data_IF_225789672133
#
_entry.id   IF_225789672133
#
_cell.length_a   1.000
_cell.length_b   1.000
_cell.length_c   1.000
_cell.angle_alpha   90.00
_cell.angle_beta   90.00
_cell.angle_gamma   90.00
#
_symmetry.space_group_name_H-M   'P 1'
#
loop_
_entity.id
_entity.type
_entity.pdbx_description
1 polymer ?
#
# COMPACT_ATOMS: atom_id res chain seq x y z
N UNK A 1 5.55 -16.26 -17.53
CA UNK A 1 5.17 -15.35 -15.95
C UNK A 1 4.43 -13.77 -16.32
N UNK A 2 4.80 -13.21 -17.92
CA UNK A 2 3.96 -11.98 -18.04
C UNK A 2 1.89 -11.95 -17.72
N UNK A 3 1.85 -13.03 -18.28
CA UNK A 3 0.13 -13.89 -18.85
C UNK A 3 -0.69 -13.31 -17.59
N UNK A 4 -0.34 -13.87 -16.22
CA UNK A 4 -0.27 -13.53 -14.91
C UNK A 4 -1.35 -11.92 -14.43
N UNK A 5 -0.16 -11.23 -15.61
CA UNK A 5 -0.83 -9.67 -15.06
C UNK A 5 -1.67 -9.26 -15.77
N UNK A 6 -2.22 -9.94 -17.34
CA UNK A 6 -2.77 -9.24 -18.52
C UNK A 6 -4.12 -8.59 -17.31
N UNK A 7 -4.56 -8.88 -16.39
CA UNK A 7 -5.88 -8.22 -15.63
C UNK A 7 -6.17 -7.09 -14.56
N UNK A 8 -4.70 -6.78 -14.84
CA UNK A 8 -3.94 -5.33 -14.07
C UNK A 8 -4.79 -3.93 -14.93
N UNK A 9 -5.01 -3.61 -14.67
CA UNK A 9 -5.31 -2.34 -15.61
C UNK A 9 -4.39 -1.17 -15.61
N UNK A 10 -3.71 -1.22 -15.21
CA UNK A 10 -2.30 -0.58 -15.42
C UNK A 10 -1.13 -1.73 -16.61
N UNK A 11 -1.74 -2.71 -17.04
CA UNK A 11 -0.81 -3.35 -17.87
C UNK A 11 -1.35 -3.09 -18.90
N UNK A 12 0.43 -2.55 -19.95
CA UNK A 12 0.22 -1.75 -20.82
C UNK A 12 -0.70 -0.42 -20.75
N UNK A 13 -0.43 0.19 -19.28
CA UNK A 13 -0.97 1.64 -19.81
C UNK A 13 0.29 2.85 -19.80
N UNK A 14 0.07 3.88 -19.88
CA UNK A 14 1.34 4.86 -20.10
C UNK A 14 1.05 5.47 -19.32
N UNK A 15 1.88 6.31 -18.61
CA UNK A 15 1.90 6.90 -17.16
C UNK A 15 1.72 8.29 -17.69
N UNK A 16 1.18 8.75 -18.75
CA UNK A 16 1.00 9.96 -19.10
C UNK A 16 -0.79 9.44 -19.32
N UNK A 17 -1.65 8.88 -19.98
CA UNK A 17 -2.73 8.54 -20.15
C UNK A 17 -3.25 8.29 -18.55
N UNK A 18 -2.95 7.55 -18.17
CA UNK A 18 -3.00 7.39 -16.52
C UNK A 18 -3.30 8.64 -15.80
N UNK A 19 -2.31 9.39 -16.15
CA UNK A 19 -2.30 10.97 -15.30
C UNK A 19 -3.08 11.36 -16.04
N UNK A 20 -3.69 11.86 -17.35
CA UNK A 20 -4.49 12.74 -17.53
C UNK A 20 -6.16 12.17 -17.40
N UNK A 21 -6.53 10.74 -17.34
CA UNK A 21 -7.79 10.08 -16.79
C UNK A 21 -7.79 10.56 -15.29
N UNK A 22 -6.79 10.68 -14.38
CA UNK A 22 -6.81 11.21 -13.05
C UNK A 22 -7.61 12.67 -12.83
N UNK A 23 -6.16 13.35 -13.87
CA UNK A 23 -6.60 14.64 -13.99
C UNK A 23 -7.92 15.45 -14.41
N UNK A 24 -8.52 15.12 -15.36
CA UNK A 24 -9.70 14.94 -15.88
C UNK A 24 -10.97 14.83 -14.58
N UNK A 25 -11.18 13.38 -14.03
CA UNK A 25 -11.68 12.98 -13.33
C UNK A 25 -11.75 14.12 -11.87
N UNK A 26 -10.81 14.28 -11.29
CA UNK A 26 -10.41 14.43 -10.18
C UNK A 26 -10.32 16.43 -10.18
N UNK A 27 -9.53 16.82 -11.05
CA UNK A 27 -8.69 17.86 -10.86
C UNK A 27 -7.31 18.08 -10.26
N UNK A 28 -6.29 19.59 -10.41
CA UNK A 28 -5.41 19.46 -9.58
C UNK A 28 -5.65 19.49 -8.41
N UNK A 29 -6.58 19.62 -7.66
CA UNK A 29 -6.25 20.40 -6.21
C UNK A 29 -6.79 19.23 -5.60
N UNK A 30 -7.22 18.50 -5.78
CA UNK A 30 -7.82 17.11 -5.36
C UNK A 30 -6.79 16.29 -5.48
N UNK A 31 -6.16 15.81 -6.00
CA UNK A 31 -4.89 15.19 -6.44
C UNK A 31 -3.72 15.91 -5.46
N UNK A 32 -3.58 16.84 -5.40
CA UNK A 32 -2.92 17.87 -4.35
C UNK A 32 -3.02 17.73 -2.55
N UNK A 33 -4.70 17.50 -2.84
CA UNK A 33 -5.08 16.80 -1.59
C UNK A 33 -5.01 15.69 -1.03
N UNK A 34 -5.04 14.67 -1.69
CA UNK A 34 -5.08 13.31 -1.59
C UNK A 34 -3.93 13.17 -1.63
N UNK A 35 -3.13 13.53 -2.50
CA UNK A 35 -1.72 12.55 -2.23
C UNK A 35 -0.37 13.56 -2.09
N UNK A 36 -1.20 14.47 -1.33
CA UNK A 36 0.31 15.44 -0.65
C UNK A 36 1.45 15.28 -1.41
N UNK A 37 1.57 16.03 -2.72
CA UNK A 37 2.53 15.83 -3.49
C UNK A 37 2.46 17.47 -4.41
N UNK A 38 4.11 17.64 -4.12
CA UNK A 38 4.35 19.49 -4.49
C UNK A 38 4.41 19.24 -6.42
N UNK A 39 4.51 18.27 -6.73
CA UNK A 39 3.83 18.80 -8.13
C UNK A 39 2.79 19.02 -8.41
N UNK A 40 1.75 18.24 -7.78
CA UNK A 40 0.31 18.88 -8.06
C UNK A 40 -0.23 20.23 -7.39
N UNK A 41 0.68 20.74 -6.37
CA UNK A 41 0.70 22.18 -5.67
C UNK A 41 0.89 23.58 -6.41
N UNK A 42 2.56 23.42 -6.76
CA UNK A 42 2.69 24.77 -6.75
C UNK A 42 3.36 25.10 -8.23
N UNK A 43 3.03 23.94 -9.17
CA UNK A 43 2.76 24.44 -10.53
C UNK A 43 2.46 23.18 -11.34
N UNK A 44 0.90 23.02 -11.18
CA UNK A 44 0.42 21.35 -12.11
C UNK A 44 0.58 21.85 -13.27
N UNK A 45 1.46 21.14 -14.18
CA UNK A 45 1.68 20.93 -15.57
C UNK A 45 1.77 19.94 -15.62
N UNK A 46 1.06 18.59 -16.80
CA UNK A 46 0.91 17.34 -17.33
C UNK A 46 2.83 16.80 -17.44
N UNK A 47 3.33 17.74 -18.16
CA UNK A 47 4.65 17.10 -18.64
C UNK A 47 5.46 17.54 -17.46
N UNK A 48 5.72 18.85 -16.05
CA UNK A 48 6.87 18.38 -15.47
C UNK A 48 5.92 17.72 -14.28
N UNK A 49 4.55 16.82 -14.35
CA UNK A 49 4.24 16.00 -13.15
C UNK A 49 5.24 14.86 -14.02
N UNK A 50 4.82 14.40 -15.43
CA UNK A 50 5.66 13.25 -15.80
C UNK A 50 6.50 13.10 -15.75
N UNK A 51 7.60 14.23 -15.81
CA UNK A 51 9.18 14.35 -15.63
C UNK A 51 9.06 14.02 -14.30
N UNK A 52 8.80 14.50 -13.13
CA UNK A 52 9.01 14.08 -11.67
C UNK A 52 8.51 12.51 -11.93
N UNK A 53 7.33 11.93 -11.94
CA UNK A 53 6.82 10.73 -12.08
C UNK A 53 7.50 9.40 -12.57
N UNK A 54 8.40 10.10 -13.53
CA UNK A 54 9.43 9.48 -13.99
C UNK A 54 10.78 9.09 -13.78
N UNK A 55 11.04 10.03 -12.45
CA UNK A 55 11.96 10.07 -11.91
C UNK A 55 11.86 9.80 -10.73
N UNK A 56 10.64 9.77 -10.10
CA UNK A 56 10.80 9.76 -8.54
C UNK A 56 9.82 7.73 -8.54
N UNK A 57 10.10 7.12 -8.26
CA UNK A 57 9.62 5.90 -8.10
C UNK A 57 8.25 5.50 -7.39
N UNK A 58 8.43 5.80 -6.22
CA UNK A 58 8.25 5.78 -5.16
C UNK A 58 6.83 6.51 -5.58
N UNK A 59 6.94 8.09 -5.88
CA UNK A 59 5.84 9.09 -6.50
C UNK A 59 4.59 8.09 -7.79
N UNK A 60 5.36 7.67 -8.90
CA UNK A 60 4.97 7.09 -9.45
C UNK A 60 3.95 5.81 -9.34
N UNK A 61 4.34 5.19 -8.39
CA UNK A 61 3.80 4.00 -7.05
C UNK A 61 2.01 4.29 -6.95
N UNK A 62 2.93 5.76 -5.96
CA UNK A 62 1.80 6.19 -5.11
C UNK A 62 0.39 6.48 -6.34
N UNK A 63 0.97 7.02 -7.04
CA UNK A 63 0.05 7.69 -7.97
C UNK A 63 -1.32 6.19 -8.65
N UNK A 64 -0.05 5.46 -9.39
CA UNK A 64 -0.79 4.36 -9.87
C UNK A 64 -1.43 3.28 -8.77
N UNK A 65 -1.16 3.70 -7.39
CA UNK A 65 -1.76 2.88 -5.96
C UNK A 65 -3.27 3.79 -6.49
N UNK A 66 -3.19 4.98 -6.44
CA UNK A 66 -4.21 5.70 -6.19
C UNK A 66 -5.18 5.09 -7.60
N UNK A 67 -4.83 5.34 -8.77
CA UNK A 67 -5.29 5.08 -9.96
C UNK A 67 -6.25 3.52 -9.76
N UNK A 68 -5.97 2.91 -9.06
CA UNK A 68 -5.93 1.39 -8.51
C UNK A 68 -7.18 1.54 -7.67
N UNK A 69 -6.95 1.83 -6.46
CA UNK A 69 -7.81 2.20 -5.18
C UNK A 69 -9.05 2.97 -5.61
N UNK A 70 -8.87 4.32 -6.09
CA UNK A 70 -9.77 5.28 -6.03
C UNK A 70 -10.49 5.56 -7.08
N UNK A 71 -9.41 5.25 -8.71
CA UNK A 71 -9.77 5.78 -9.67
C UNK A 71 -10.63 4.43 -10.49
N UNK A 72 -10.14 3.39 -10.25
CA UNK A 72 -10.58 1.95 -11.01
C UNK A 72 -11.46 1.08 -9.64
N UNK A 73 -11.74 1.90 -8.55
CA UNK A 73 -12.34 1.32 -7.54
C UNK A 73 -11.87 -0.54 -6.99
N UNK A 74 -10.87 -0.61 -7.00
CA UNK A 74 -10.81 -2.18 -6.97
C UNK A 74 -10.20 -2.72 -5.34
N UNK A 75 -10.58 -3.92 -5.14
CA UNK A 75 -10.69 -4.37 -3.42
C UNK A 75 -9.16 -4.29 -3.49
N UNK A 76 -9.04 -3.79 -2.01
CA UNK A 76 -7.75 -3.71 -1.33
C UNK A 76 -7.19 -5.24 -1.43
N UNK A 77 -5.63 -5.60 -2.51
CA UNK A 77 -5.03 -6.91 -2.59
C UNK A 77 -4.75 -7.14 -0.73
N UNK A 78 -4.17 -8.59 -0.94
CA UNK A 78 -3.63 -9.43 0.03
C UNK A 78 -2.12 -8.43 1.09
N UNK A 79 -2.08 -8.58 1.99
CA UNK A 79 -0.32 -7.88 2.32
C UNK A 79 0.64 -7.89 1.66
N UNK A 80 0.72 -9.24 0.91
CA UNK A 80 2.13 -9.84 0.41
C UNK A 80 1.82 -8.85 -0.90
N UNK A 81 0.95 -9.32 -1.54
CA UNK A 81 0.88 -8.45 -2.92
C UNK A 81 1.10 -7.09 -2.52
N UNK A 82 0.53 -6.07 -1.70
CA UNK A 82 0.16 -4.93 -1.50
C UNK A 82 1.89 -4.51 -1.18
N UNK A 83 2.78 -5.01 -0.48
CA UNK A 83 4.09 -5.04 -0.86
C UNK A 83 4.65 -4.82 -2.03
N UNK A 84 4.42 -5.36 -3.19
CA UNK A 84 4.72 -5.85 -4.17
C UNK A 84 3.96 -3.98 -5.27
N UNK A 85 5.16 -3.44 -5.87
CA UNK A 85 4.82 -2.71 -6.97
C UNK A 85 3.34 -3.00 -7.51
N UNK A 86 2.17 -1.92 -7.81
CA UNK A 86 1.10 -1.88 -8.07
C UNK A 86 0.80 -2.10 -9.68
N UNK A 87 2.08 -2.15 -10.47
CA UNK A 87 2.27 -3.14 -12.06
C UNK A 87 2.21 -4.37 -11.62
N UNK A 88 3.22 -4.88 -10.63
CA UNK A 88 3.56 -5.99 -10.52
C UNK A 88 2.20 -6.43 -9.82
N UNK A 89 1.33 -6.63 -9.88
CA UNK A 89 0.12 -7.13 -8.21
C UNK A 89 -0.38 -7.95 -9.36
N UNK A 90 -0.53 -9.10 -8.74
CA UNK A 90 -1.72 -10.22 -9.45
C UNK A 90 -3.35 -9.91 -9.04
N UNK A 91 -3.72 -9.52 -10.39
CA UNK A 91 -5.42 -8.71 -9.91
C UNK A 91 -6.27 -10.57 -10.21
N UNK A 92 -7.03 -11.02 -9.60
CA UNK A 92 -8.09 -12.31 -10.08
C UNK A 92 -9.12 -11.87 -10.77
N UNK A 93 -9.24 -12.65 -12.13
CA UNK A 93 -9.90 -12.38 -13.29
C UNK A 93 -11.33 -12.43 -12.82
N UNK A 94 -11.81 -12.48 -11.57
CA UNK A 94 -13.33 -12.03 -11.19
C UNK A 94 -13.60 -10.45 -10.51
N UNK A 95 -12.34 -9.59 -10.59
CA UNK A 95 -12.33 -8.59 -10.35
C UNK A 95 -12.31 -7.83 -11.36
N UNK A 96 -13.39 -6.38 -11.18
CA UNK A 96 -13.67 -5.70 -12.43
C UNK A 96 -13.21 -4.11 -11.62
N UNK A 97 -12.80 -3.27 -12.39
CA UNK A 97 -13.10 -2.19 -12.51
C UNK A 97 -14.47 -1.73 -12.07
N UNK A 98 -14.45 -0.50 -10.80
CA UNK A 98 -15.89 0.25 -10.93
C UNK A 98 -16.04 1.79 -11.56
N UNK A 99 -17.14 2.67 -10.93
CA UNK A 99 -16.66 3.94 -10.93
C UNK A 99 -16.22 4.71 -9.96
N UNK A 100 -15.38 5.82 -10.49
CA UNK A 100 -14.70 6.25 -9.49
C UNK A 100 -14.78 6.74 -8.18
N UNK A 101 -14.23 6.51 -6.94
CA UNK A 101 -15.03 7.23 -6.08
C UNK A 101 -14.80 8.87 -6.15
N UNK A 102 -16.02 9.26 -5.24
CA UNK A 102 -16.00 10.91 -5.26
C UNK A 102 -14.93 10.93 -4.17
N UNK A 103 -13.92 12.49 -4.37
CA UNK A 103 -13.27 13.03 -3.11
C UNK A 103 -13.60 14.15 -3.42
N UNK A 104 -14.53 14.49 -2.08
CA UNK A 104 -14.96 16.06 -1.93
C UNK A 104 -13.75 16.93 -1.32
N UNK A 105 -13.40 17.71 -1.75
CA UNK A 105 -12.33 18.46 -1.46
C UNK A 105 -13.18 19.76 -0.75
N UNK A 106 -14.39 20.06 -0.73
CA UNK A 106 -14.92 21.24 0.19
C UNK A 106 -16.01 20.77 1.06
N UNK A 107 -15.99 19.02 1.15
CA UNK A 107 -16.79 18.75 2.37
C UNK A 107 -15.15 18.85 3.58
N UNK A 108 -15.75 19.38 4.68
CA UNK A 108 -14.56 19.37 5.97
C UNK A 108 -14.96 17.72 6.41
N UNK A 109 -14.05 17.44 7.19
CA UNK A 109 -13.80 16.29 7.29
C UNK A 109 -14.65 15.76 8.27
N UNK A 110 -15.65 14.94 7.75
CA UNK A 110 -16.82 14.41 8.43
C UNK A 110 -15.94 13.72 9.30
N UNK A 111 -15.57 13.64 10.83
CA UNK A 111 -15.56 12.81 11.72
C UNK A 111 -15.79 11.51 11.53
N UNK A 112 -15.30 10.65 10.76
CA UNK A 112 -15.97 9.42 11.02
C UNK A 112 -15.67 8.99 12.44
N UNK A 113 -16.83 9.06 13.35
CA UNK A 113 -17.25 8.52 14.55
C UNK A 113 -17.12 6.58 14.62
N UNK A 114 -16.10 6.33 13.90
CA UNK A 114 -15.45 5.18 13.88
C UNK A 114 -16.13 4.41 15.67
N UNK A 115 -16.71 3.24 16.39
CA UNK A 115 -17.47 3.14 16.83
C UNK A 115 -16.19 2.86 17.50
N UNK A 116 -15.82 2.99 18.78
CA UNK A 116 -14.64 2.80 19.73
C UNK A 116 -14.35 0.86 20.06
N UNK A 117 -13.83 -0.28 19.45
CA UNK A 117 -13.66 -1.27 19.79
C UNK A 117 -13.98 -2.03 20.78
N UNK A 118 -15.10 -2.33 21.41
CA UNK A 118 -15.78 -2.89 23.06
C UNK A 118 -14.63 -3.27 23.39
N UNK A 119 -13.91 -2.85 24.40
CA UNK A 119 -13.31 -3.60 25.15
C UNK A 119 -13.53 -5.02 25.43
N UNK A 120 -12.35 -5.96 25.26
CA UNK A 120 -12.42 -7.20 25.49
C UNK A 120 -12.45 -7.46 26.96
N UNK A 121 -13.60 -8.34 27.41
CA UNK A 121 -13.44 -8.33 28.77
C UNK A 121 -12.09 -8.51 29.10
N UNK A 122 -11.46 -7.98 30.31
CA UNK A 122 -10.09 -9.09 30.82
C UNK A 122 -10.47 -10.02 31.18
N UNK A 123 -9.55 -11.08 30.79
CA UNK A 123 -9.56 -12.38 31.53
C UNK A 123 -9.13 -12.42 32.73
N UNK A 124 -9.49 -12.85 33.69
CA UNK A 124 -8.73 -12.62 35.16
C UNK A 124 -7.29 -13.03 35.32
N UNK A 125 -6.55 -12.88 36.11
CA UNK A 125 -5.05 -13.42 36.20
C UNK A 125 -5.09 -14.69 37.02
N UNK A 126 -5.11 -15.58 36.36
CA UNK A 126 -4.76 -16.93 36.97
C UNK A 126 -3.74 -16.67 37.52
N UNK A 127 -3.48 -16.79 38.72
CA UNK A 127 -2.84 -17.18 40.27
C UNK A 127 -1.46 -17.93 39.63
N UNK A 128 -0.32 -17.74 39.88
CA UNK A 128 1.03 -18.24 39.55
C UNK A 128 0.98 -19.39 40.63
N UNK A 129 0.45 -20.68 40.49
CA UNK A 129 0.97 -21.96 41.42
C UNK A 129 2.61 -21.87 41.03
N UNK A 130 3.36 -21.92 42.24
CA UNK A 130 4.78 -21.58 41.99
C UNK A 130 5.20 -23.36 41.25
N UNK A 131 5.83 -23.35 40.33
CA UNK A 131 6.87 -24.54 39.68
C UNK A 131 7.78 -24.85 40.35
N UNK A 132 8.02 -26.32 41.12
CA UNK A 132 9.54 -26.45 41.53
C UNK A 132 10.83 -26.43 40.91
N UNK A 133 11.51 -25.97 41.33
CA UNK A 133 13.36 -26.18 40.58
C UNK A 133 13.91 -27.88 40.55
N UNK A 134 13.65 -28.16 39.42
CA UNK A 134 14.35 -29.63 38.94
C UNK A 134 15.59 -29.16 38.17
N UNK A 135 16.76 -29.91 38.61
CA UNK A 135 18.08 -29.35 38.26
C UNK A 135 18.51 -30.11 37.16
N UNK A 136 19.78 -29.28 36.60
CA UNK A 136 20.89 -30.63 35.59
C UNK A 136 20.86 -30.86 34.19
N UNK A 137 21.56 -30.93 33.19
CA UNK A 137 21.92 -30.60 32.92
C UNK A 137 22.59 -30.52 31.66
N UNK A 138 23.50 -29.43 30.73
CA UNK A 138 24.34 -29.44 29.99
C UNK A 138 25.48 -30.43 29.23
N UNK A 139 26.01 -30.56 27.92
CA UNK A 139 26.19 -29.94 26.86
C UNK A 139 25.99 -30.97 25.89
N UNK A 140 25.92 -30.74 24.20
CA UNK A 140 26.81 -31.07 23.51
C UNK A 140 26.21 -29.82 22.01
N UNK A 141 27.59 -28.95 22.16
CA UNK A 141 28.41 -28.89 20.63
C UNK A 141 27.97 -29.14 19.13
N UNK A 142 28.37 -27.81 18.56
CA UNK A 142 28.67 -27.83 16.88
C UNK A 142 27.11 -27.13 15.99
N UNK A 143 27.55 -26.43 14.79
CA UNK A 143 28.84 -26.01 14.75
C UNK A 143 27.97 -25.02 13.55
N UNK A 144 28.44 -23.31 14.02
CA UNK A 144 28.38 -22.11 12.61
C UNK A 144 29.29 -22.16 11.60
N UNK A 145 28.51 -22.22 10.47
CA UNK A 145 29.32 -22.73 9.40
C UNK A 145 30.11 -21.51 9.07
N UNK A 146 30.09 -20.53 8.87
CA UNK A 146 30.69 -19.29 8.13
C UNK A 146 31.59 -18.50 9.15
N UNK A 147 32.28 -18.14 9.98
CA UNK A 147 33.12 -17.99 10.99
C UNK A 147 34.06 -18.34 10.55
N UNK A 148 34.54 -17.99 9.28
CA UNK A 148 36.28 -18.10 8.91
C UNK A 148 36.39 -17.22 7.56
N UNK A 149 37.29 -16.18 8.59
CA UNK A 149 37.57 -15.25 7.21
C UNK A 149 38.93 -14.70 7.61
N UNK A 150 40.19 -15.04 7.27
CA UNK A 150 41.92 -14.57 7.98
C UNK A 150 42.03 -13.20 7.14
N UNK A 151 42.83 -12.73 8.17
CA UNK A 151 43.34 -11.37 7.50
C UNK A 151 44.80 -11.49 6.60
#
# INVERSE_FOLDING_TARGET
MKDLQQNNPLHGLKLEVLLDEIVEHYGWETLAFALNMNCFRNNPNTKSCLKFLRKTDWAREKVESFYLYRFKHLPRPDDVQYALPPRDRLVPLDQKPRAPVVIDITAKPQVQNKPKPKARPSRPAKARSAKPKAEKSNPIDSADPWANSPK
#
